data_IF_711384894318
#
_entry.id   IF_711384894318
#
_cell.length_a   1.000
_cell.length_b   1.000
_cell.length_c   1.000
_cell.angle_alpha   90.00
_cell.angle_beta   90.00
_cell.angle_gamma   90.00
#
_symmetry.space_group_name_H-M   'P 1'
#
loop_
_entity.id
_entity.type
_entity.pdbx_description
1 polymer ?
#
# COMPACT_ATOMS: atom_id res chain seq x y z
N UNK A 1 -8.69 -4.87 15.60
CA UNK A 1 -9.62 -4.07 15.99
C UNK A 1 -9.79 -3.01 14.75
N UNK A 2 -11.57 -2.84 14.04
CA UNK A 2 -11.23 -2.38 12.65
C UNK A 2 -11.44 -0.75 13.37
N UNK A 3 -11.98 -0.10 15.03
CA UNK A 3 -12.34 0.75 15.09
C UNK A 3 -11.08 1.65 15.09
N UNK A 4 -9.93 1.11 15.63
CA UNK A 4 -8.49 1.25 16.04
C UNK A 4 -8.02 1.95 14.56
N UNK A 5 -8.14 0.96 13.43
CA UNK A 5 -7.73 1.09 11.77
C UNK A 5 -8.23 2.17 11.31
N UNK A 6 -9.77 2.29 11.94
CA UNK A 6 -10.18 3.76 10.77
C UNK A 6 -9.62 4.78 11.46
N UNK A 7 -9.34 5.27 12.97
CA UNK A 7 -9.08 6.38 13.65
C UNK A 7 -7.72 6.96 13.28
N UNK A 8 -6.76 5.70 13.39
CA UNK A 8 -5.57 5.73 12.69
C UNK A 8 -5.66 6.47 11.24
N UNK A 9 -6.22 5.96 10.35
CA UNK A 9 -6.62 6.41 8.67
C UNK A 9 -6.83 8.06 8.83
N UNK A 10 -7.97 8.05 9.58
CA UNK A 10 -8.11 9.40 9.75
C UNK A 10 -7.86 10.46 10.65
N UNK A 11 -6.56 9.89 10.96
CA UNK A 11 -5.70 11.08 11.61
C UNK A 11 -3.97 11.05 10.95
N UNK A 12 -4.22 10.17 10.01
CA UNK A 12 -2.62 10.31 9.57
C UNK A 12 -2.18 11.41 8.70
N UNK A 13 -1.13 12.19 8.96
CA UNK A 13 -0.65 13.06 8.67
C UNK A 13 -1.76 14.67 8.95
N UNK A 14 -2.00 14.59 10.11
CA UNK A 14 -2.83 15.81 10.51
C UNK A 14 -2.37 16.08 11.83
N UNK A 15 -3.02 17.41 12.04
CA UNK A 15 -2.37 17.57 13.12
C UNK A 15 -2.56 17.40 14.62
N UNK A 16 -3.83 16.05 14.39
CA UNK A 16 -3.53 15.13 15.50
C UNK A 16 -2.42 14.36 15.71
N UNK A 17 -1.90 14.06 15.02
CA UNK A 17 -0.25 13.41 14.90
C UNK A 17 0.90 14.35 15.30
N UNK A 18 2.02 13.70 16.23
CA UNK A 18 3.08 13.93 16.25
C UNK A 18 3.69 14.98 15.16
N UNK A 19 4.44 16.10 15.22
CA UNK A 19 5.23 16.47 14.20
C UNK A 19 6.86 16.46 13.99
N UNK A 20 6.81 16.64 12.80
CA UNK A 20 8.96 16.29 12.65
C UNK A 20 8.89 17.74 12.12
N UNK A 21 9.71 18.42 13.16
CA UNK A 21 10.67 19.79 12.58
C UNK A 21 11.74 19.60 11.79
N UNK A 22 12.06 20.19 10.50
CA UNK A 22 13.35 19.88 9.79
C UNK A 22 13.85 21.42 9.80
N UNK A 23 15.25 21.92 10.83
CA UNK A 23 15.78 23.35 10.21
C UNK A 23 17.13 23.37 9.35
N UNK A 24 16.94 24.00 8.28
CA UNK A 24 18.46 23.82 6.97
C UNK A 24 18.95 25.09 7.95
N UNK A 25 20.69 24.34 8.19
CA UNK A 25 21.81 25.15 8.75
C UNK A 25 21.99 26.27 7.63
N UNK A 26 21.79 26.18 6.21
CA UNK A 26 22.15 27.27 5.47
C UNK A 26 21.13 28.17 5.01
N UNK A 27 20.36 28.18 4.57
CA UNK A 27 19.03 29.02 4.72
C UNK A 27 17.98 29.29 5.99
N UNK A 28 18.19 28.71 6.93
CA UNK A 28 17.11 28.84 7.99
C UNK A 28 15.73 28.55 7.76
N UNK A 29 15.63 27.92 6.75
CA UNK A 29 14.43 27.46 6.78
C UNK A 29 13.89 26.86 7.48
N UNK A 30 12.68 26.82 8.20
CA UNK A 30 12.11 25.59 9.28
C UNK A 30 11.00 25.29 8.71
N UNK A 31 10.53 23.88 8.69
CA UNK A 31 9.63 23.36 8.20
C UNK A 31 8.64 21.89 9.36
N UNK A 32 7.71 22.27 9.08
CA UNK A 32 7.33 21.30 10.13
C UNK A 32 6.03 20.18 9.55
N UNK A 33 6.18 18.99 10.12
CA UNK A 33 5.38 18.27 8.54
C UNK A 33 4.61 17.13 9.84
N UNK A 34 3.19 16.80 9.77
CA UNK A 34 2.72 16.34 10.87
C UNK A 34 3.03 14.46 10.33
N UNK A 35 3.36 13.58 11.56
CA UNK A 35 4.01 12.51 10.99
C UNK A 35 3.01 11.45 10.67
N UNK A 36 3.14 10.07 9.99
CA UNK A 36 2.32 9.40 9.64
C UNK A 36 1.77 8.54 10.59
N UNK A 37 0.74 7.96 10.97
CA UNK A 37 -0.09 7.05 11.85
C UNK A 37 0.93 5.61 12.30
N UNK A 38 1.66 5.15 11.21
CA UNK A 38 2.35 4.14 11.15
C UNK A 38 1.49 2.56 11.07
N UNK A 39 0.17 2.66 11.11
CA UNK A 39 -0.94 1.63 11.12
C UNK A 39 -0.85 0.86 9.93
N UNK A 40 -0.57 -0.51 10.04
CA UNK A 40 -0.64 -1.43 8.63
C UNK A 40 -1.62 -1.82 8.15
N UNK A 41 -3.21 -0.94 8.03
CA UNK A 41 -3.67 -0.84 7.32
C UNK A 41 -4.27 0.17 6.66
N UNK A 42 -3.08 1.09 7.10
CA UNK A 42 -3.22 3.20 6.45
C UNK A 42 -2.54 2.38 4.98
N UNK A 43 -3.39 3.58 4.03
CA UNK A 43 -2.73 3.51 2.87
C UNK A 43 -2.09 4.10 2.67
N UNK A 44 -2.46 5.54 3.07
CA UNK A 44 -1.01 6.57 2.92
C UNK A 44 0.60 6.00 4.29
N UNK A 45 0.60 5.21 5.05
CA UNK A 45 1.47 5.10 5.42
C UNK A 45 2.11 3.59 5.08
N UNK A 46 1.23 2.47 4.02
CA UNK A 46 1.97 1.51 3.64
C UNK A 46 2.37 1.89 1.90
N UNK A 47 1.78 3.16 1.35
CA UNK A 47 2.07 3.68 -0.34
C UNK A 47 3.64 3.27 -0.74
N UNK A 48 4.43 3.72 0.13
CA UNK A 48 6.14 3.40 0.00
C UNK A 48 6.35 1.44 -0.21
N UNK A 49 6.03 1.19 0.86
CA UNK A 49 5.61 -0.58 0.74
C UNK A 49 5.45 -0.74 -0.72
N UNK A 50 3.88 -0.26 -0.75
CA UNK A 50 3.19 -1.11 -1.79
C UNK A 50 3.72 -0.71 -3.48
N UNK A 51 4.14 0.36 -3.51
CA UNK A 51 5.33 1.16 -4.73
C UNK A 51 6.27 0.24 -4.73
N UNK A 52 7.24 0.02 -4.07
CA UNK A 52 8.66 -1.29 -4.02
C UNK A 52 7.99 -2.40 -4.05
N UNK A 53 6.89 -2.84 -3.46
CA UNK A 53 6.47 -4.00 -4.12
C UNK A 53 5.85 -4.35 -5.49
N UNK A 54 5.06 -3.54 -6.24
CA UNK A 54 4.76 -3.35 -7.58
C UNK A 54 5.59 -3.22 -8.72
N UNK A 55 6.78 -2.19 -8.12
CA UNK A 55 7.98 -2.08 -8.88
C UNK A 55 8.53 -3.70 -8.88
N UNK A 56 8.91 -4.33 -7.79
CA UNK A 56 9.36 -5.86 -7.96
C UNK A 56 8.41 -6.47 -8.57
N UNK A 57 7.36 -6.46 -8.80
CA UNK A 57 6.54 -7.19 -9.87
C UNK A 57 6.29 -6.74 -11.14
N UNK A 58 6.34 -5.46 -11.56
CA UNK A 58 6.67 -5.29 -12.71
C UNK A 58 8.01 -5.95 -13.52
N UNK A 59 8.87 -5.48 -13.01
CA UNK A 59 10.50 -6.67 -13.25
C UNK A 59 10.39 -8.09 -13.34
N UNK A 60 9.12 -8.23 -13.13
CA UNK A 60 8.82 -9.72 -13.55
C UNK A 60 7.99 -10.16 -14.69
N UNK A 61 7.70 -9.04 -15.15
CA UNK A 61 6.68 -8.96 -16.24
C UNK A 61 7.88 -9.48 -17.58
N UNK A 62 7.04 -10.59 -18.33
CA UNK A 62 7.86 -11.23 -19.74
C UNK A 62 7.89 -10.10 -20.65
N UNK A 63 8.49 -9.55 -21.50
CA UNK A 63 7.95 -8.54 -22.76
C UNK A 63 7.53 -9.38 -23.59
N UNK A 64 5.66 -9.50 -23.40
CA UNK A 64 4.76 -10.13 -24.09
C UNK A 64 3.50 -9.47 -23.42
N UNK A 65 2.65 -9.60 -24.00
CA UNK A 65 1.21 -9.59 -23.58
C UNK A 65 0.55 -10.35 -22.72
N UNK A 66 0.23 -9.64 -21.75
CA UNK A 66 -0.09 -10.38 -19.82
C UNK A 66 -1.30 -10.41 -19.99
N UNK A 67 -2.03 -11.66 -19.91
CA UNK A 67 -2.89 -11.74 -19.65
C UNK A 67 -3.69 -12.41 -18.52
N UNK A 68 -4.62 -12.18 -17.45
CA UNK A 68 -5.13 -12.66 -16.63
C UNK A 68 -6.40 -13.04 -17.04
N UNK A 69 -6.65 -14.53 -17.43
CA UNK A 69 -8.18 -14.91 -18.19
C UNK A 69 -8.47 -15.74 -16.87
N UNK A 70 -9.81 -14.97 -16.26
CA UNK A 70 -10.53 -15.84 -15.33
C UNK A 70 -11.90 -16.13 -15.95
N UNK A 71 -12.56 -17.34 -15.67
CA UNK A 71 -13.51 -18.15 -16.68
C UNK A 71 -13.99 -19.19 -15.50
N UNK A 72 -15.05 -19.25 -15.49
CA UNK A 72 -16.20 -19.87 -14.27
C UNK A 72 -16.28 -21.37 -15.17
N UNK A 73 -15.88 -22.22 -14.21
CA UNK A 73 -15.59 -23.71 -14.77
C UNK A 73 -16.79 -24.39 -14.95
N UNK A 74 -17.21 -24.93 -16.25
CA UNK A 74 -18.61 -25.36 -16.53
C UNK A 74 -18.11 -27.40 -15.41
N UNK A 75 -19.73 -27.60 -15.16
CA UNK A 75 -20.37 -28.18 -14.11
C UNK A 75 -19.32 -29.77 -14.62
N UNK A 76 -19.87 -30.29 -15.73
CA UNK A 76 -19.40 -31.12 -15.86
C UNK A 76 -17.34 -31.28 -16.14
N UNK A 77 -16.56 -30.54 -16.21
CA UNK A 77 -15.32 -30.15 -16.22
C UNK A 77 -14.87 -29.95 -14.68
N UNK A 78 -15.04 -30.16 -13.63
CA UNK A 78 -15.36 -29.64 -12.22
C UNK A 78 -14.81 -30.82 -11.48
N UNK A 79 -14.59 -32.16 -12.11
CA UNK A 79 -14.09 -33.16 -11.43
C UNK A 79 -12.47 -32.92 -11.92
N UNK A 80 -11.89 -32.93 -12.98
CA UNK A 80 -10.75 -32.75 -13.92
C UNK A 80 -10.24 -31.70 -12.97
N UNK A 81 -10.72 -30.67 -12.56
CA UNK A 81 -9.79 -29.62 -12.06
C UNK A 81 -9.60 -29.93 -10.39
N UNK A 82 -10.55 -30.80 -10.19
CA UNK A 82 -10.68 -31.35 -8.55
C UNK A 82 -9.27 -32.36 -8.05
N UNK A 83 -9.11 -32.95 -9.15
CA UNK A 83 -7.90 -34.07 -8.46
C UNK A 83 -6.55 -33.83 -9.18
N UNK A 84 -5.91 -32.83 -8.94
CA UNK A 84 -4.83 -31.59 -9.06
C UNK A 84 -4.41 -31.52 -7.81
#
# INVERSE_FOLDING_TARGET
DMRRAIYAMLSCQTEQQRNTSWCCDHCHHFEQHPLSCGHRHCPQCQHQATAQWLTRQQQKLLPTHYFMVTFTLPYELRTLAATQ
#
